data_IF_957511946618
#
_entry.id   IF_957511946618
#
_cell.length_a   1.000
_cell.length_b   1.000
_cell.length_c   1.000
_cell.angle_alpha   90.00
_cell.angle_beta   90.00
_cell.angle_gamma   90.00
#
_symmetry.space_group_name_H-M   'P 1'
#
loop_
_entity.id
_entity.type
_entity.pdbx_description
1 polymer ?
#
# COMPACT_ATOMS: atom_id res chain seq x y z
N UNK A 1 -31.29 -32.44 29.78
CA UNK A 1 -30.70 -32.01 30.91
C UNK A 1 -28.91 -31.15 29.82
N UNK A 2 -28.75 -30.66 29.30
CA UNK A 2 -27.89 -29.48 29.15
C UNK A 2 -27.56 -28.55 29.66
N UNK A 3 -25.83 -28.38 30.57
CA UNK A 3 -25.57 -27.73 30.09
C UNK A 3 -23.56 -27.82 30.32
N UNK A 4 -22.64 -27.85 29.18
CA UNK A 4 -21.58 -27.91 29.65
C UNK A 4 -20.20 -27.38 28.90
N UNK A 5 -21.30 -26.49 27.75
CA UNK A 5 -20.34 -26.10 26.34
C UNK A 5 -19.82 -24.63 26.42
N UNK A 6 -20.95 -23.65 27.40
CA UNK A 6 -20.64 -22.33 27.99
C UNK A 6 -19.67 -21.97 28.09
N UNK A 7 -18.84 -22.10 29.05
CA UNK A 7 -17.76 -21.72 29.36
C UNK A 7 -16.06 -21.50 28.81
N UNK A 8 -16.17 -22.18 27.50
CA UNK A 8 -15.18 -22.97 26.64
C UNK A 8 -15.50 -21.19 25.88
N UNK A 9 -16.50 -21.37 25.12
CA UNK A 9 -16.67 -20.33 24.01
C UNK A 9 -16.44 -18.81 25.14
N UNK A 10 -16.60 -18.64 26.00
CA UNK A 10 -16.80 -17.34 26.98
C UNK A 10 -14.98 -16.77 26.97
N UNK A 11 -14.41 -18.33 27.41
CA UNK A 11 -12.80 -17.89 27.69
C UNK A 11 -12.67 -17.59 26.43
N UNK A 12 -12.62 -18.30 25.35
CA UNK A 12 -12.32 -17.80 23.80
C UNK A 12 -12.45 -16.59 23.21
N UNK A 13 -13.69 -16.14 23.19
CA UNK A 13 -14.08 -14.74 23.05
C UNK A 13 -13.14 -13.90 23.95
N UNK A 14 -12.77 -13.65 25.23
CA UNK A 14 -12.12 -13.11 26.11
C UNK A 14 -10.81 -13.08 25.51
N UNK A 15 -10.23 -14.22 25.33
CA UNK A 15 -8.78 -14.41 24.66
C UNK A 15 -8.69 -13.85 23.37
N UNK A 16 -9.47 -14.26 22.51
CA UNK A 16 -9.66 -13.31 21.19
C UNK A 16 -9.53 -11.71 21.01
N UNK A 17 -10.60 -11.15 21.69
CA UNK A 17 -10.89 -9.90 22.17
C UNK A 17 -9.53 -9.31 22.97
N UNK A 18 -9.10 -10.21 23.64
CA UNK A 18 -7.46 -9.56 24.62
C UNK A 18 -6.61 -9.81 23.36
N UNK A 19 -6.24 -10.48 22.65
CA UNK A 19 -5.36 -10.34 21.67
C UNK A 19 -5.73 -9.33 20.80
N UNK A 20 -7.14 -9.06 20.21
CA UNK A 20 -6.95 -7.74 19.02
C UNK A 20 -6.91 -6.75 20.01
N UNK A 21 -7.48 -6.64 21.09
CA UNK A 21 -7.12 -5.39 21.85
C UNK A 21 -5.26 -5.34 21.88
N UNK A 22 -4.32 -6.33 21.83
CA UNK A 22 -2.91 -6.10 22.34
C UNK A 22 -2.71 -5.83 20.73
N UNK A 23 -3.17 -6.26 19.80
CA UNK A 23 -3.22 -6.00 18.57
C UNK A 23 -3.26 -4.32 18.32
N UNK A 24 -4.41 -4.03 18.67
CA UNK A 24 -5.00 -2.64 18.00
C UNK A 24 -3.86 -1.77 19.26
N UNK A 25 -3.75 -2.19 20.70
CA UNK A 25 -2.85 -1.32 21.41
C UNK A 25 -1.16 -1.32 20.89
N UNK A 26 -0.77 -2.48 20.29
CA UNK A 26 0.72 -2.33 19.67
C UNK A 26 0.12 -1.71 18.20
N UNK A 27 -0.16 -2.02 17.54
CA UNK A 27 -0.49 -0.75 16.15
C UNK A 27 -1.09 0.63 16.67
N UNK A 28 -1.59 1.09 17.77
CA UNK A 28 -1.42 2.20 18.06
C UNK A 28 -0.51 2.71 18.90
N UNK A 29 0.55 1.54 19.25
CA UNK A 29 1.99 2.33 20.19
C UNK A 29 3.01 2.14 18.97
N UNK A 30 2.48 1.16 18.07
CA UNK A 30 3.90 1.68 17.00
C UNK A 30 3.80 3.23 16.62
N UNK A 31 4.87 3.72 16.92
CA UNK A 31 5.17 5.14 16.86
C UNK A 31 4.83 5.93 15.33
N UNK A 32 3.77 6.88 15.63
CA UNK A 32 3.78 7.90 14.48
C UNK A 32 4.97 8.55 14.22
N UNK A 33 5.03 8.13 12.83
CA UNK A 33 6.49 9.28 12.56
C UNK A 33 6.06 10.74 11.82
N UNK A 34 6.59 11.55 12.29
CA UNK A 34 6.87 12.62 11.27
C UNK A 34 7.03 12.41 9.97
N UNK A 35 6.19 12.85 8.94
CA UNK A 35 6.19 12.94 7.59
C UNK A 35 7.52 13.01 6.53
N UNK A 36 7.96 12.06 6.02
CA UNK A 36 8.73 11.54 5.55
C UNK A 36 8.66 11.02 3.72
N UNK A 37 9.83 11.42 3.09
CA UNK A 37 10.22 11.11 1.63
C UNK A 37 11.51 10.39 1.40
N UNK A 38 11.23 9.07 0.93
CA UNK A 38 13.16 8.64 1.18
C UNK A 38 13.27 8.04 -0.47
N UNK A 39 13.81 8.42 -1.31
CA UNK A 39 14.88 7.11 -2.50
C UNK A 39 15.21 6.55 -2.17
N UNK A 40 15.25 5.45 -2.15
CA UNK A 40 16.23 4.15 -1.75
C UNK A 40 16.95 3.85 -2.95
N UNK A 41 16.54 3.48 -4.03
CA UNK A 41 17.20 3.04 -5.25
C UNK A 41 17.13 3.91 -6.56
N UNK A 42 18.15 4.52 -6.99
CA UNK A 42 17.92 5.59 -8.43
C UNK A 42 16.50 4.78 -9.03
N UNK A 43 15.76 6.17 -9.48
CA UNK A 43 14.74 5.58 -10.40
C UNK A 43 14.90 6.12 -11.75
N UNK A 44 14.71 5.44 -12.87
CA UNK A 44 15.27 6.01 -14.33
C UNK A 44 15.00 7.73 -13.92
N UNK A 45 14.84 8.32 -14.87
CA UNK A 45 14.78 9.76 -14.95
C UNK A 45 13.51 10.02 -15.17
N UNK A 46 12.29 9.31 -16.19
CA UNK A 46 11.75 9.68 -16.04
C UNK A 46 10.35 9.46 -14.87
N UNK A 47 10.89 8.07 -14.30
CA UNK A 47 10.64 7.94 -12.49
C UNK A 47 10.48 8.68 -11.63
N UNK A 48 11.95 9.84 -11.83
CA UNK A 48 12.31 11.20 -10.83
C UNK A 48 11.35 11.77 -10.97
N UNK A 49 10.97 12.67 -12.20
CA UNK A 49 10.10 13.39 -12.54
C UNK A 49 8.84 12.89 -12.12
N UNK A 50 8.31 11.96 -12.58
CA UNK A 50 6.85 11.45 -12.05
C UNK A 50 6.75 11.59 -10.03
N UNK A 51 8.06 10.77 -9.77
CA UNK A 51 7.91 10.89 -8.36
C UNK A 51 7.99 12.48 -7.64
N UNK A 52 8.15 13.34 -8.22
CA UNK A 52 8.52 14.50 -7.60
C UNK A 52 7.00 15.18 -7.55
N UNK A 53 6.49 14.54 -9.03
CA UNK A 53 4.29 14.86 -8.94
C UNK A 53 3.66 14.42 -7.88
N UNK A 54 4.20 13.41 -7.53
CA UNK A 54 3.75 12.18 -6.65
C UNK A 54 3.12 12.14 -5.31
N UNK A 55 4.06 13.05 -5.08
CA UNK A 55 3.82 13.44 -3.13
C UNK A 55 2.30 14.59 -2.91
N UNK A 56 2.63 15.72 -3.98
CA UNK A 56 1.72 16.63 -4.23
C UNK A 56 0.10 15.84 -4.63
N UNK A 57 0.46 14.87 -5.51
CA UNK A 57 -0.73 14.08 -5.74
C UNK A 57 -1.72 13.00 -5.03
N UNK A 58 -0.42 12.39 -4.40
CA UNK A 58 -1.01 11.70 -3.10
C UNK A 58 -1.73 12.19 -1.59
N UNK A 59 -1.20 13.72 -1.67
CA UNK A 59 -1.84 14.52 -0.57
C UNK A 59 -3.01 14.67 -0.88
N UNK A 60 -3.11 15.15 -2.23
CA UNK A 60 -4.32 16.24 -2.93
C UNK A 60 -5.76 14.37 -2.86
N UNK A 61 -5.35 13.69 -3.14
CA UNK A 61 -6.52 12.62 -3.20
C UNK A 61 -6.40 12.16 -2.38
N UNK A 62 -5.41 11.58 -1.23
CA UNK A 62 -5.48 11.23 0.19
C UNK A 62 -6.70 11.92 0.90
N UNK A 63 -6.20 13.59 1.37
CA UNK A 63 -7.24 14.46 1.71
C UNK A 63 -8.39 14.36 1.13
N UNK A 64 -8.77 14.10 -0.04
CA UNK A 64 -10.44 14.21 -0.33
C UNK A 64 -10.75 12.90 0.40
N UNK A 65 -10.25 11.97 0.53
CA UNK A 65 -10.76 10.75 1.10
C UNK A 65 -10.43 10.83 2.98
N UNK A 66 -10.56 11.93 3.19
CA UNK A 66 -9.85 12.11 4.60
C UNK A 66 -8.88 11.63 5.67
N UNK A 67 -8.41 10.82 4.96
CA UNK A 67 -6.95 9.81 5.55
C UNK A 67 -5.58 10.23 5.06
N UNK A 68 -5.04 9.43 6.08
CA UNK A 68 -3.58 9.23 5.62
C UNK A 68 -3.21 8.06 5.10
N UNK A 69 -2.17 8.24 4.30
CA UNK A 69 -2.09 6.83 4.00
C UNK A 69 0.03 6.81 3.77
N UNK A 70 0.19 5.41 3.61
CA UNK A 70 1.49 5.26 2.92
C UNK A 70 1.88 5.07 1.54
N UNK A 71 2.41 5.57 0.76
CA UNK A 71 2.99 5.28 -0.06
C UNK A 71 4.54 4.42 -0.61
N UNK A 72 4.40 3.32 -1.53
CA UNK A 72 5.87 2.90 -1.40
C UNK A 72 5.90 2.14 -3.07
N UNK A 73 6.90 2.38 -3.64
CA UNK A 73 7.31 1.57 -5.37
C UNK A 73 8.36 0.30 -4.25
N UNK A 74 8.27 -0.18 -4.97
CA UNK A 74 8.99 -1.69 -4.78
C UNK A 74 9.74 -2.34 -6.16
N UNK A 75 10.55 -2.69 -6.35
CA UNK A 75 11.22 -3.81 -7.84
C UNK A 75 10.90 -5.21 -7.68
N UNK A 76 11.14 -5.77 -8.72
CA UNK A 76 10.67 -7.52 -8.20
C UNK A 76 11.18 -7.53 -7.08
N UNK A 77 12.58 -7.67 -7.24
CA UNK A 77 12.98 -8.24 -5.82
C UNK A 77 12.52 -7.81 -4.02
N UNK A 78 11.38 -6.67 -4.51
CA UNK A 78 11.07 -6.15 -3.13
C UNK A 78 11.54 -5.36 -2.39
N UNK A 79 12.91 -4.94 -2.96
CA UNK A 79 13.34 -3.87 -2.70
C UNK A 79 13.12 -2.13 -3.11
N UNK A 80 12.73 -1.49 -1.90
CA UNK A 80 12.23 -0.06 -1.21
C UNK A 80 12.86 0.56 -2.48
N UNK A 81 12.24 1.21 -3.57
CA UNK A 81 13.11 2.07 -4.80
C UNK A 81 12.16 3.79 -3.96
N UNK A 82 10.88 3.67 -3.83
CA UNK A 82 10.08 5.07 -3.09
C UNK A 82 9.43 4.90 -2.51
N UNK A 83 9.39 5.96 -1.07
CA UNK A 83 8.86 5.35 -0.15
C UNK A 83 8.49 7.12 0.25
N UNK A 84 7.07 7.17 0.74
CA UNK A 84 6.59 8.53 0.74
C UNK A 84 5.21 7.90 2.04
N UNK A 85 5.28 8.67 3.12
CA UNK A 85 4.70 8.51 4.72
C UNK A 85 4.44 9.63 5.50
N UNK A 86 3.06 9.86 5.25
CA UNK A 86 2.21 10.62 5.61
C UNK A 86 2.24 10.61 7.16
N UNK A 87 2.37 12.25 7.75
CA UNK A 87 2.17 11.66 9.18
C UNK A 87 0.90 11.05 9.99
N UNK A 88 1.23 10.57 10.81
CA UNK A 88 0.32 9.60 11.50
C UNK A 88 0.34 8.16 11.21
N UNK A 89 0.88 7.82 10.21
CA UNK A 89 0.77 6.80 9.60
C UNK A 89 2.07 5.78 10.78
N UNK A 90 1.44 4.07 10.94
CA UNK A 90 2.31 3.51 11.47
C UNK A 90 3.32 3.14 10.78
N UNK A 91 4.44 2.50 11.00
CA UNK A 91 5.55 2.30 10.50
C UNK A 91 5.65 0.71 9.61
N UNK A 92 4.81 0.01 10.24
CA UNK A 92 4.24 -1.52 10.67
C UNK A 92 3.65 -1.37 8.54
N UNK A 93 3.01 -0.18 8.14
CA UNK A 93 2.39 -0.23 7.45
C UNK A 93 4.06 -0.66 5.62
N UNK A 94 5.03 0.18 6.14
CA UNK A 94 5.93 -0.49 5.00
C UNK A 94 6.44 -2.20 5.35
N UNK A 95 6.32 -2.96 5.99
CA UNK A 95 6.09 -4.11 6.04
C UNK A 95 4.82 -4.79 5.41
N UNK A 96 3.84 -4.21 5.26
CA UNK A 96 2.67 -4.60 4.63
C UNK A 96 2.51 -4.11 3.40
N UNK A 97 3.29 -3.17 3.50
CA UNK A 97 3.61 -2.48 1.89
C UNK A 97 3.95 -3.59 1.33
N UNK A 98 5.63 -3.90 1.63
CA UNK A 98 5.63 -5.26 0.76
C UNK A 98 5.24 -6.54 0.75
N UNK A 99 4.51 -7.02 1.78
CA UNK A 99 3.54 -7.94 1.69
C UNK A 99 2.16 -8.22 0.74
N UNK A 100 2.22 -6.82 0.53
CA UNK A 100 1.42 -6.34 -0.34
C UNK A 100 1.73 -7.09 -1.83
N UNK A 101 2.67 -5.82 -2.02
CA UNK A 101 3.67 -5.88 -3.36
C UNK A 101 3.62 -7.57 -3.18
N UNK A 102 4.17 -8.43 -2.53
CA UNK A 102 4.85 -9.88 -3.04
C UNK A 102 3.57 -10.48 -3.41
N UNK A 103 2.33 -10.24 -3.03
CA UNK A 103 1.18 -11.09 -3.38
C UNK A 103 0.66 -10.97 -4.64
N UNK A 104 1.12 -9.30 -5.21
CA UNK A 104 0.61 -9.45 -6.34
C UNK A 104 1.51 -9.80 -7.86
N UNK A 105 3.38 -9.74 -6.97
CA UNK A 105 3.94 -10.00 -7.89
C UNK A 105 4.05 -11.87 -8.08
N UNK A 106 3.73 -12.54 -6.93
CA UNK A 106 3.22 -14.18 -7.18
C UNK A 106 1.96 -14.38 -8.03
N UNK A 107 1.11 -13.46 -8.64
CA UNK A 107 0.36 -13.55 -9.15
C UNK A 107 -1.20 -13.42 -8.32
N UNK A 108 -1.37 -13.50 -7.05
CA UNK A 108 -2.17 -13.71 -6.00
C UNK A 108 -3.36 -12.76 -6.19
N UNK A 109 -4.48 -13.07 -6.24
CA UNK A 109 -5.89 -11.86 -6.22
C UNK A 109 -5.81 -11.41 -5.18
N UNK A 110 -6.27 -9.98 -5.44
CA UNK A 110 -6.16 -8.80 -4.29
C UNK A 110 -7.51 -8.20 -4.29
N UNK A 111 -8.04 -8.96 -2.47
CA UNK A 111 -9.27 -9.35 -2.26
C UNK A 111 -9.71 -7.16 -1.88
N UNK A 112 -10.86 -7.28 -1.95
CA UNK A 112 -11.26 -5.85 -0.79
C UNK A 112 -12.09 -6.29 0.55
N UNK A 113 -11.47 -7.11 1.53
CA UNK A 113 -12.11 -7.58 2.28
C UNK A 113 -12.38 -5.98 3.23
N UNK A 114 -13.23 -6.72 4.30
CA UNK A 114 -14.20 -5.73 5.58
C UNK A 114 -12.73 -5.77 6.30
N UNK A 115 -12.61 -4.93 6.60
CA UNK A 115 -12.07 -4.57 8.31
C UNK A 115 -11.28 -5.53 9.40
N UNK A 116 -12.62 -6.44 9.74
CA UNK A 116 -12.62 -7.37 10.49
C UNK A 116 -12.13 -8.83 9.48
N UNK A 117 -12.32 -8.95 8.80
CA UNK A 117 -11.74 -9.78 7.30
C UNK A 117 -9.87 -9.79 7.37
N UNK A 118 -9.96 -8.35 7.26
CA UNK A 118 -8.64 -8.08 7.26
C UNK A 118 -8.16 -8.25 8.38
N UNK A 119 -8.42 -8.07 9.30
CA UNK A 119 -7.71 -8.61 10.73
C UNK A 119 -7.27 -9.59 10.49
N UNK A 120 -8.76 -10.61 10.81
CA UNK A 120 -8.40 -11.85 10.61
C UNK A 120 -8.29 -12.75 9.91
N UNK A 121 -8.48 -12.65 8.84
CA UNK A 121 -7.70 -14.00 7.43
C UNK A 121 -6.99 -13.01 6.51
N UNK A 122 -6.26 -12.36 6.83
CA UNK A 122 -4.91 -11.41 6.36
C UNK A 122 -3.95 -11.15 7.50
N UNK A 123 -4.23 -10.08 8.16
CA UNK A 123 -3.26 -9.93 9.30
C UNK A 123 -2.19 -10.37 10.50
N UNK A 124 -3.95 -10.96 10.85
CA UNK A 124 -3.51 -12.01 11.87
C UNK A 124 -2.47 -13.65 11.03
N UNK A 125 -2.53 -14.40 10.04
CA UNK A 125 -1.95 -15.18 9.69
C UNK A 125 -0.34 -14.44 9.55
N UNK A 126 -0.48 -13.40 8.82
CA UNK A 126 0.78 -12.82 8.58
C UNK A 126 1.76 -12.69 9.45
N UNK A 127 1.16 -11.57 10.75
CA UNK A 127 2.07 -11.51 11.81
C UNK A 127 2.50 -12.59 12.43
N UNK A 128 1.48 -14.41 12.69
CA UNK A 128 2.71 -15.01 13.12
C UNK A 128 3.05 -15.41 12.13
N UNK A 129 3.36 -15.39 10.94
CA UNK A 129 4.41 -16.29 10.44
C UNK A 129 3.68 -17.54 9.09
N UNK A 130 2.09 -17.54 9.61
CA UNK A 130 1.71 -18.94 8.38
C UNK A 130 1.50 -18.07 7.34
N UNK A 131 1.59 -16.93 6.58
CA UNK A 131 1.67 -16.71 5.46
C UNK A 131 2.79 -15.41 4.92
N UNK A 132 3.57 -15.43 4.38
CA UNK A 132 3.95 -13.98 3.67
C UNK A 132 3.32 -13.40 2.80
N UNK A 133 1.88 -14.05 2.71
CA UNK A 133 1.22 -12.49 1.29
C UNK A 133 0.07 -11.70 2.47
N UNK A 134 -0.08 -10.49 1.97
CA UNK A 134 -1.33 -9.79 2.30
C UNK A 134 -1.87 -9.65 0.93
N UNK A 135 -2.78 -9.85 0.44
CA UNK A 135 -3.50 -10.69 -0.62
C UNK A 135 -4.78 -9.30 -1.01
N UNK A 136 -4.40 -8.14 -0.27
CA UNK A 136 -5.29 -7.22 0.12
C UNK A 136 -5.09 -5.72 -0.65
N UNK A 137 -6.29 -5.27 -1.61
CA UNK A 137 -6.00 -4.24 -2.61
C UNK A 137 -5.55 -3.06 -1.89
N UNK A 138 -4.90 -1.86 -2.64
CA UNK A 138 -3.75 -1.07 -2.28
C UNK A 138 -2.18 -0.93 -3.12
N UNK A 139 -2.38 -2.07 -4.62
CA UNK A 139 -1.25 -2.06 -5.22
C UNK A 139 -1.66 -2.51 -6.30
N UNK A 140 -0.87 -1.61 -7.49
CA UNK A 140 -1.06 -1.77 -8.46
C UNK A 140 0.59 -1.87 -9.38
N UNK A 141 0.27 -2.55 -10.62
CA UNK A 141 1.58 -3.05 -11.48
C UNK A 141 1.62 -1.64 -11.94
N UNK A 142 3.31 -1.14 -11.99
CA UNK A 142 3.69 0.07 -12.88
C UNK A 142 5.27 -0.20 -13.38
N UNK A 143 5.06 0.48 -14.85
CA UNK A 143 6.45 -0.17 -15.66
C UNK A 143 6.77 1.54 -15.88
N UNK A 144 8.42 1.45 -16.01
CA UNK A 144 9.41 2.48 -16.12
C UNK A 144 9.85 1.87 -17.48
N UNK A 145 10.10 2.21 -18.52
CA UNK A 145 10.46 1.91 -19.53
C UNK A 145 10.97 0.28 -19.77
N UNK A 146 10.24 -0.69 -19.60
CA UNK A 146 10.14 -1.91 -19.64
C UNK A 146 10.91 -2.26 -18.31
N UNK A 147 11.03 -1.31 -17.64
CA UNK A 147 11.17 -1.87 -15.86
C UNK A 147 9.65 -1.75 -15.09
N UNK A 148 9.61 -3.14 -14.91
CA UNK A 148 8.30 -3.63 -13.78
C UNK A 148 8.66 -3.15 -12.45
N UNK A 149 7.35 -2.54 -12.02
CA UNK A 149 7.38 -1.87 -10.16
C UNK A 149 6.26 -2.50 -9.80
N UNK A 150 6.18 -2.17 -8.87
CA UNK A 150 4.71 -2.24 -7.70
C UNK A 150 4.34 -0.80 -6.73
N UNK A 151 3.66 -0.35 -7.42
CA UNK A 151 3.60 0.86 -5.99
C UNK A 151 2.33 0.37 -5.43
N UNK A 152 2.47 1.03 -4.18
CA UNK A 152 1.53 0.44 -3.03
C UNK A 152 1.41 1.47 -2.16
N UNK A 153 -0.50 1.77 -1.93
CA UNK A 153 -0.39 2.20 -1.10
C UNK A 153 -1.76 1.69 0.10
N UNK A 154 -1.25 1.56 1.40
CA UNK A 154 -2.37 1.73 2.40
C UNK A 154 -2.05 2.90 3.52
N UNK A 155 -2.96 2.26 4.48
CA UNK A 155 -3.53 2.98 5.51
C UNK A 155 -4.59 3.50 5.56
N UNK A 156 -5.23 3.03 4.21
CA UNK A 156 -7.17 3.71 4.56
C UNK A 156 -7.98 2.66 5.14
N UNK A 157 -9.46 2.74 6.37
CA UNK A 157 -9.90 1.79 6.60
C UNK A 157 -10.30 0.52 5.76
N UNK A 158 -10.40 0.97 4.39
CA UNK A 158 -10.98 0.36 3.00
C UNK A 158 -9.91 0.34 2.41
N UNK A 159 -9.49 -1.51 1.82
CA UNK A 159 -8.67 -1.56 0.99
C UNK A 159 -9.07 -1.03 -0.38
N UNK A 160 -10.34 -0.85 -1.05
CA UNK A 160 -10.57 -0.24 -2.16
C UNK A 160 -10.43 0.97 -1.91
N UNK A 161 -10.34 2.06 -1.03
CA UNK A 161 -10.01 3.26 -0.73
C UNK A 161 -7.93 3.47 -1.08
N UNK A 162 -7.14 2.55 -0.75
CA UNK A 162 -5.84 2.54 -0.78
C UNK A 162 -5.86 2.36 -2.74
N UNK A 163 -6.71 1.85 -2.92
CA UNK A 163 -6.42 1.65 -4.25
C UNK A 163 -7.06 3.01 -5.22
N UNK A 164 -7.91 2.91 -5.02
CA UNK A 164 -8.24 4.31 -5.40
C UNK A 164 -7.50 5.44 -5.30
N UNK A 165 -6.81 5.77 -4.00
CA UNK A 165 -5.68 6.51 -4.38
C UNK A 165 -4.40 6.18 -4.67
N UNK A 166 -4.04 5.03 -5.34
CA UNK A 166 -2.84 4.46 -6.19
C UNK A 166 -3.29 5.08 -7.07
N UNK A 167 -4.45 4.78 -7.68
CA UNK A 167 -4.87 4.92 -8.92
C UNK A 167 -4.74 5.93 -9.38
N UNK A 168 -5.67 7.19 -8.51
CA UNK A 168 -5.76 8.95 -9.19
C UNK A 168 -4.49 9.38 -9.06
N UNK A 169 -3.33 8.74 -7.69
CA UNK A 169 -2.32 9.55 -7.80
C UNK A 169 -1.62 9.42 -9.29
N UNK A 170 -1.62 8.35 -9.55
CA UNK A 170 -0.65 7.65 -10.76
C UNK A 170 -1.37 8.20 -11.79
N UNK A 171 -2.24 8.37 -12.09
CA UNK A 171 -3.12 9.35 -13.17
C UNK A 171 -3.29 10.22 -13.47
N UNK A 172 -3.04 11.34 -12.40
CA UNK A 172 -2.27 12.43 -11.76
C UNK A 172 -0.93 13.01 -12.20
N UNK A 173 -0.25 11.67 -12.05
CA UNK A 173 1.38 12.02 -12.51
C UNK A 173 1.42 11.97 -14.60
N UNK A 174 0.32 11.31 -14.93
CA UNK A 174 0.66 11.90 -16.41
C UNK A 174 0.67 10.10 -16.91
N UNK A 175 0.69 8.56 -15.88
CA UNK A 175 1.27 7.21 -16.39
C UNK A 175 -0.44 7.44 -16.71
N UNK A 176 -0.31 6.11 -17.86
CA UNK A 176 -2.12 5.70 -17.99
C UNK A 176 -2.19 3.76 -18.23
N UNK A 177 -3.25 3.73 -18.21
CA UNK A 177 -3.68 2.12 -17.66
C UNK A 177 -3.21 1.89 -19.28
N UNK A 178 -2.28 0.19 -19.33
CA UNK A 178 -2.05 -0.20 -20.26
C UNK A 178 -2.74 -1.08 -20.53
N UNK A 179 -3.43 -1.80 -21.69
CA UNK A 179 -4.40 -3.19 -21.96
C UNK A 179 -4.01 -4.62 -20.77
N UNK A 180 -3.16 -4.30 -20.47
CA UNK A 180 -2.42 -5.34 -19.82
C UNK A 180 -2.64 -5.32 -17.76
N UNK A 181 -3.18 -4.27 -17.55
CA UNK A 181 -3.71 -3.21 -16.53
C UNK A 181 -2.16 -2.64 -15.75
N UNK A 182 -0.76 -2.91 -16.50
CA UNK A 182 0.05 -2.39 -15.54
C UNK A 182 -0.13 -0.67 -16.12
N UNK A 183 0.36 0.16 -15.19
CA UNK A 183 0.55 1.94 -15.32
C UNK A 183 1.90 2.07 -15.89
N UNK A 184 1.91 3.08 -17.11
CA UNK A 184 2.99 3.40 -17.57
C UNK A 184 3.18 4.58 -18.29
N UNK A 185 4.09 5.24 -17.69
CA UNK A 185 4.64 6.93 -18.57
C UNK A 185 4.27 6.51 -20.68
N UNK A 186 3.53 7.61 -20.96
CA UNK A 186 3.58 7.12 -22.53
C UNK A 186 5.28 7.26 -23.03
N UNK A 187 5.52 7.01 -24.24
CA UNK A 187 6.43 7.16 -24.74
C UNK A 187 7.62 8.56 -25.17
N UNK A 188 6.34 9.64 -25.03
CA UNK A 188 6.72 10.67 -25.75
C UNK A 188 7.11 11.52 -23.83
N UNK A 189 6.73 11.19 -22.97
CA UNK A 189 7.11 12.38 -21.87
C UNK A 189 8.06 12.86 -21.32
N UNK A 190 9.27 12.52 -22.50
CA UNK A 190 10.50 13.10 -22.22
C UNK A 190 10.90 13.99 -23.16
N UNK A 191 10.31 14.61 -24.43
CA UNK A 191 10.23 15.33 -25.13
C UNK A 191 9.05 16.51 -25.56
N UNK A 192 9.14 16.68 -24.11
CA UNK A 192 8.68 18.42 -24.51
C UNK A 192 9.84 19.30 -24.31
N UNK A 193 10.47 19.76 -26.12
CA UNK A 193 11.20 20.27 -26.39
C UNK A 193 11.11 22.36 -25.50
N UNK A 194 12.33 21.98 -24.92
CA UNK A 194 13.40 23.31 -24.48
C UNK A 194 12.93 24.31 -25.84
N UNK A 195 12.46 24.30 -26.66
CA UNK A 195 12.32 25.35 -27.84
C UNK A 195 11.93 26.81 -27.40
N UNK A 196 13.03 27.49 -26.53
CA UNK A 196 12.78 28.80 -26.23
C UNK A 196 13.55 29.45 -27.50
N UNK A 197 12.57 29.39 -28.43
CA UNK A 197 12.93 30.35 -29.50
C UNK A 197 13.74 31.90 -29.10
N UNK A 198 14.57 32.37 -30.20
CA UNK A 198 15.36 33.02 -30.54
C UNK A 198 14.78 34.36 -29.70
#
# INVERSE_FOLDING_TARGET
KFPRFLPIMAVLKNLMLGAVLAVVVAVAYVQMLPKDHIVTIPLPEEGKAASELLIPALEKVSKRHGVSVRASLFNQKLESMYRYHMEGVPELMGKIARSKCKSLFDGKELQNPSLHETLFFYMLPWVFGFTPYMSVQGSLLVEFKGVPACFVVNGAPAASTDLEIATQSLLACGFEKTAKGTYALPANAGSSERSVGR
#
